data_IF_251803242079
#
_entry.id   IF_251803242079
#
_cell.length_a   1.000
_cell.length_b   1.000
_cell.length_c   1.000
_cell.angle_alpha   90.00
_cell.angle_beta   90.00
_cell.angle_gamma   90.00
#
_symmetry.space_group_name_H-M   'P 1'
#
loop_
_entity.id
_entity.type
_entity.pdbx_description
1 polymer ?
#
# COMPACT_ATOMS: atom_id res chain seq x y z
N UNK A 1 3.68 18.35 3.24
CA UNK A 1 4.70 18.59 3.35
C UNK A 1 5.07 19.00 5.00
N UNK A 2 4.67 18.86 5.92
CA UNK A 2 4.77 19.31 7.25
C UNK A 2 5.76 18.37 7.67
N UNK A 3 5.89 17.00 7.88
CA UNK A 3 6.64 15.95 8.43
C UNK A 3 7.60 15.56 7.50
N UNK A 4 8.20 15.97 6.32
CA UNK A 4 8.76 15.66 5.74
C UNK A 4 10.11 15.32 5.79
N UNK A 5 10.76 16.26 6.26
CA UNK A 5 12.09 16.27 7.52
C UNK A 5 11.90 15.02 8.48
N UNK A 6 10.88 15.17 9.06
CA UNK A 6 10.64 14.25 10.17
C UNK A 6 10.53 12.79 9.96
N UNK A 7 9.71 12.42 9.13
CA UNK A 7 9.43 10.96 8.36
C UNK A 7 11.02 10.37 7.22
N UNK A 8 11.41 11.31 6.86
CA UNK A 8 13.31 11.47 6.51
C UNK A 8 13.84 10.64 7.28
N UNK A 9 14.11 11.60 8.35
CA UNK A 9 15.37 11.19 9.47
C UNK A 9 14.17 9.89 10.72
N UNK A 10 13.31 10.19 10.96
CA UNK A 10 13.27 8.35 11.97
C UNK A 10 12.73 7.34 11.30
N UNK A 11 12.65 7.29 9.70
CA UNK A 11 12.54 5.53 9.07
C UNK A 11 13.95 5.46 9.14
N UNK A 12 14.90 5.18 9.82
CA UNK A 12 16.03 4.39 9.55
C UNK A 12 16.10 3.13 9.64
N UNK A 13 17.15 2.54 8.85
CA UNK A 13 16.79 1.30 8.49
C UNK A 13 17.06 0.07 9.97
N UNK A 14 17.16 0.82 11.41
CA UNK A 14 16.67 0.19 12.57
C UNK A 14 15.74 -0.17 12.39
N UNK A 15 14.71 1.29 12.33
CA UNK A 15 13.14 0.72 12.52
C UNK A 15 12.29 0.62 11.68
N UNK A 16 12.56 0.74 10.28
CA UNK A 16 12.14 0.26 9.12
C UNK A 16 12.93 -1.27 8.92
N UNK A 17 13.61 -1.95 9.62
CA UNK A 17 14.04 -3.41 9.48
C UNK A 17 12.86 -4.28 8.98
N UNK A 18 12.03 -4.46 8.71
CA UNK A 18 10.72 -5.30 8.51
C UNK A 18 10.14 -4.69 7.67
N UNK A 19 10.11 -3.23 6.95
CA UNK A 19 9.13 -2.42 6.06
C UNK A 19 9.85 -2.62 4.77
N UNK A 20 8.60 -2.70 4.16
CA UNK A 20 9.10 -2.76 2.63
C UNK A 20 7.99 -2.01 1.77
N UNK A 21 9.05 -0.58 1.01
CA UNK A 21 9.93 -0.78 0.60
C UNK A 21 11.12 -0.53 1.50
N UNK A 22 12.44 0.28 1.04
CA UNK A 22 13.27 0.26 2.00
C UNK A 22 13.22 1.78 2.67
N UNK A 23 13.83 1.63 3.91
CA UNK A 23 13.31 3.19 4.42
C UNK A 23 14.50 4.36 3.27
N UNK A 24 13.94 5.68 2.62
CA UNK A 24 14.38 6.21 1.88
C UNK A 24 15.45 6.92 2.31
N UNK A 25 16.51 6.80 1.48
CA UNK A 25 18.13 7.79 1.42
C UNK A 25 17.96 8.71 0.71
N UNK A 26 16.99 8.97 0.41
CA UNK A 26 16.84 10.59 -0.30
C UNK A 26 15.65 11.21 -0.11
N UNK A 27 15.79 12.52 0.28
CA UNK A 27 14.38 13.47 1.00
C UNK A 27 13.59 13.22 -0.42
N UNK A 28 14.02 13.32 -1.15
CA UNK A 28 13.12 13.42 -2.35
C UNK A 28 12.42 11.84 -2.37
N UNK A 29 12.70 11.15 -1.78
CA UNK A 29 12.01 9.58 -2.33
C UNK A 29 10.96 9.92 -0.63
N UNK A 30 11.10 10.42 0.23
CA UNK A 30 9.82 10.48 1.51
C UNK A 30 8.83 11.58 0.40
N UNK A 31 9.75 12.56 0.12
CA UNK A 31 8.37 13.81 -0.83
C UNK A 31 7.53 12.72 -1.81
N UNK A 32 8.22 11.90 -2.68
CA UNK A 32 7.77 11.00 -3.61
C UNK A 32 6.44 10.12 -2.51
N UNK A 33 6.44 9.44 -1.57
CA UNK A 33 5.99 8.90 -1.07
C UNK A 33 4.95 9.69 -0.42
N UNK A 34 5.19 10.95 0.33
CA UNK A 34 4.11 11.52 0.89
C UNK A 34 3.06 12.36 -0.57
N UNK A 35 3.21 12.41 -1.40
CA UNK A 35 2.60 12.71 -3.44
C UNK A 35 1.91 11.43 -2.79
N UNK A 36 2.51 10.49 -3.09
CA UNK A 36 1.54 9.23 -4.12
C UNK A 36 0.57 8.91 -2.53
N UNK A 37 0.71 9.12 -1.68
CA UNK A 37 -0.51 8.90 -0.40
C UNK A 37 -1.28 10.14 -0.21
N UNK A 38 -1.21 11.08 -0.23
CA UNK A 38 -2.43 12.18 -0.72
C UNK A 38 -3.10 11.26 -1.84
N UNK A 39 -2.36 11.42 -3.06
CA UNK A 39 -3.07 10.75 -4.46
C UNK A 39 -3.99 9.71 -4.08
N UNK A 40 -2.96 9.04 -3.42
CA UNK A 40 -4.28 7.86 -2.51
C UNK A 40 -5.35 7.84 -2.39
N UNK A 41 -5.11 8.57 -1.26
CA UNK A 41 -6.26 9.17 -0.16
C UNK A 41 -7.85 9.84 -0.95
N UNK A 42 -7.03 11.00 -2.16
CA UNK A 42 -8.14 11.53 -3.06
C UNK A 42 -8.91 10.77 -3.69
N UNK A 43 -8.17 9.39 -3.85
CA UNK A 43 -8.63 8.94 -5.30
C UNK A 43 -9.60 7.34 -3.99
N UNK A 44 -9.43 7.72 -2.83
CA UNK A 44 -10.09 6.57 -2.22
C UNK A 44 -9.51 5.18 -2.27
N UNK A 45 -8.35 5.36 -2.76
CA UNK A 45 -7.45 3.46 -3.19
C UNK A 45 -6.75 3.48 -1.50
N UNK A 46 -6.36 3.99 -1.08
CA UNK A 46 -5.80 4.37 0.54
C UNK A 46 -6.28 5.12 1.53
N UNK A 47 -5.74 4.88 2.80
CA UNK A 47 -5.46 5.88 3.66
C UNK A 47 -4.63 5.77 4.42
N UNK A 48 -3.62 6.89 4.11
CA UNK A 48 -2.72 7.10 5.12
C UNK A 48 -2.46 8.11 5.70
N UNK A 49 -1.99 8.28 7.41
CA UNK A 49 -1.80 8.88 8.70
C UNK A 49 -0.62 9.14 8.80
N UNK A 50 -0.66 10.52 10.00
CA UNK A 50 0.68 11.37 10.45
C UNK A 50 0.28 10.68 12.15
N UNK A 51 0.81 9.81 13.04
CA UNK A 51 0.80 9.53 14.32
C UNK A 51 1.35 10.81 14.59
N UNK A 52 1.16 11.38 15.09
CA UNK A 52 1.02 12.74 16.34
C UNK A 52 0.84 12.46 17.85
N UNK A 53 1.98 13.00 18.82
CA UNK A 53 1.22 12.90 20.45
C UNK A 53 0.65 14.05 20.44
N UNK A 54 -0.35 14.19 21.37
CA UNK A 54 -2.16 14.94 21.70
C UNK A 54 -1.23 16.04 22.23
N UNK A 55 -0.50 16.26 23.16
CA UNK A 55 0.14 17.27 23.77
C UNK A 55 1.25 18.05 23.27
N UNK A 56 1.74 17.75 22.41
CA UNK A 56 3.16 18.26 21.91
C UNK A 56 3.32 18.52 20.50
N UNK A 57 1.96 17.81 19.56
CA UNK A 57 2.57 17.50 18.74
C UNK A 57 3.07 16.80 17.98
N UNK A 58 4.12 16.34 18.92
CA UNK A 58 4.99 15.57 18.17
C UNK A 58 4.76 14.18 16.91
N UNK A 59 5.82 14.36 16.11
CA UNK A 59 5.96 13.40 15.24
C UNK A 59 5.96 11.94 15.81
N UNK A 60 4.95 11.21 15.49
CA UNK A 60 5.82 9.45 16.10
C UNK A 60 5.60 8.58 15.41
N UNK A 61 5.15 8.74 14.04
CA UNK A 61 5.22 7.92 12.48
C UNK A 61 4.07 7.93 11.99
N UNK A 62 3.95 6.76 10.75
CA UNK A 62 3.06 7.00 10.15
C UNK A 62 2.41 5.30 10.09
N UNK A 63 1.33 5.72 9.61
CA UNK A 63 -0.07 4.36 9.55
C UNK A 63 -0.60 4.38 7.91
N UNK A 64 -0.72 3.15 7.61
CA UNK A 64 -1.56 3.19 6.34
C UNK A 64 -2.63 2.30 6.10
N UNK A 65 -3.35 2.05 5.42
CA UNK A 65 -4.37 1.22 4.92
C UNK A 65 -4.42 1.28 3.66
N UNK A 66 -3.98 0.25 2.72
CA UNK A 66 -3.82 0.31 0.97
C UNK A 66 -5.09 -0.71 0.18
N UNK A 67 -5.03 -0.33 -0.82
CA UNK A 67 -5.70 -1.11 -1.98
C UNK A 67 -7.57 -1.34 -1.22
N UNK A 68 -7.85 0.23 -0.59
CA UNK A 68 -9.21 -0.30 -0.30
C UNK A 68 -10.19 -0.82 -1.16
N UNK A 69 -10.10 -0.04 -2.58
CA UNK A 69 -10.59 -0.60 -3.98
C UNK A 69 -10.64 -2.01 -3.73
N UNK A 70 -9.33 -2.91 -3.57
CA UNK A 70 -9.33 -4.32 -3.84
C UNK A 70 -10.37 -5.14 -3.13
N UNK A 71 -10.36 -4.46 -1.41
CA UNK A 71 -11.15 -5.42 -0.60
C UNK A 71 -12.21 -4.86 -1.01
N UNK A 72 -13.13 -3.91 -1.27
CA UNK A 72 -14.38 -4.19 -1.91
C UNK A 72 -14.56 -4.83 -3.00
N UNK A 73 -13.71 -5.03 -4.05
CA UNK A 73 -13.94 -5.57 -5.36
C UNK A 73 -13.51 -7.52 -5.02
N UNK A 74 -12.96 -7.72 -4.02
CA UNK A 74 -12.59 -8.86 -3.09
C UNK A 74 -14.06 -9.56 -3.01
N UNK A 75 -14.38 -8.77 -2.04
CA UNK A 75 -16.07 -9.36 -1.43
C UNK A 75 -16.90 -9.35 -2.16
N UNK A 76 -17.17 -8.77 -3.58
CA UNK A 76 -18.16 -8.33 -4.68
C UNK A 76 -17.66 -10.02 -5.22
N UNK A 77 -16.62 -10.21 -5.81
CA UNK A 77 -16.65 -11.23 -6.42
C UNK A 77 -16.46 -12.47 -5.50
N UNK A 78 -16.53 -12.72 -4.40
CA UNK A 78 -16.23 -13.98 -3.21
C UNK A 78 -17.73 -14.02 -3.62
N UNK A 79 -18.92 -13.14 -3.49
CA UNK A 79 -20.55 -13.49 -3.24
C UNK A 79 -20.64 -13.76 -4.63
N UNK A 80 -20.36 -14.05 -5.81
CA UNK A 80 -20.73 -14.30 -7.22
C UNK A 80 -20.77 -15.83 -7.67
N UNK A 81 -21.94 -16.03 -8.41
CA UNK A 81 -21.57 -17.62 -8.69
C UNK A 81 -20.43 -17.83 -9.82
N UNK A 82 -20.60 -19.25 -9.51
CA UNK A 82 -19.43 -19.84 -9.88
C UNK A 82 -19.33 -19.40 -11.67
N UNK A 83 -20.71 -19.37 -12.38
CA UNK A 83 -20.34 -19.22 -13.82
C UNK A 83 -19.45 -17.88 -13.87
N UNK A 84 -19.96 -16.69 -12.97
CA UNK A 84 -19.34 -15.46 -13.50
C UNK A 84 -17.81 -15.05 -13.16
N UNK A 85 -17.59 -16.35 -11.94
CA UNK A 85 -16.35 -15.89 -11.63
C UNK A 85 -15.26 -16.76 -12.55
N UNK A 86 -15.53 -17.92 -13.26
CA UNK A 86 -15.50 -18.54 -14.56
C UNK A 86 -15.42 -17.36 -16.12
N UNK A 87 -15.94 -16.93 -15.94
CA UNK A 87 -16.28 -15.72 -17.15
C UNK A 87 -15.30 -14.71 -16.63
N UNK A 88 -15.00 -14.24 -15.48
CA UNK A 88 -13.86 -13.10 -15.34
C UNK A 88 -12.43 -14.11 -15.43
N UNK A 89 -12.50 -15.25 -14.94
CA UNK A 89 -10.94 -15.88 -15.38
C UNK A 89 -10.74 -15.98 -16.80
N UNK A 90 -11.67 -16.63 -17.62
CA UNK A 90 -11.58 -16.63 -19.10
C UNK A 90 -11.25 -15.40 -20.07
N UNK A 91 -11.86 -14.08 -19.37
CA UNK A 91 -11.55 -13.18 -20.18
C UNK A 91 -10.22 -12.28 -20.01
N UNK A 92 -9.55 -12.79 -18.83
CA UNK A 92 -7.95 -12.51 -18.18
C UNK A 92 -7.32 -13.25 -18.54
N UNK A 93 -7.74 -14.77 -18.47
CA UNK A 93 -6.40 -15.69 -18.37
C UNK A 93 -7.15 -16.70 -19.02
N UNK A 94 -7.51 -16.65 -20.06
CA UNK A 94 -8.07 -17.68 -20.80
C UNK A 94 -7.34 -18.87 -21.36
N UNK A 95 -6.17 -19.09 -21.19
CA UNK A 95 -5.41 -20.42 -20.98
C UNK A 95 -4.89 -20.95 -20.10
N UNK A 96 -5.71 -20.64 -18.82
CA UNK A 96 -5.59 -21.10 -17.11
C UNK A 96 -4.06 -21.04 -17.14
N UNK A 97 -3.53 -20.33 -17.54
CA UNK A 97 -2.57 -20.05 -17.22
C UNK A 97 -1.90 -20.04 -15.66
N UNK A 98 -1.27 -20.79 -14.80
CA UNK A 98 -1.05 -20.84 -13.43
C UNK A 98 -0.06 -19.38 -13.14
N UNK A 99 -0.68 -18.69 -12.60
CA UNK A 99 -0.05 -17.09 -12.28
C UNK A 99 1.38 -17.79 -11.00
N UNK A 100 0.77 -18.64 -10.08
CA UNK A 100 1.87 -18.59 -9.04
C UNK A 100 3.32 -19.54 -9.35
N UNK A 101 3.15 -19.61 -10.96
CA UNK A 101 4.47 -20.63 -11.73
C UNK A 101 5.54 -19.86 -11.31
N UNK A 102 6.72 -20.31 -10.79
CA UNK A 102 7.75 -19.65 -10.48
C UNK A 102 8.34 -18.89 -9.30
N UNK A 103 6.98 -18.88 -8.40
CA UNK A 103 7.09 -17.80 -7.05
C UNK A 103 7.90 -18.31 -5.93
N UNK A 104 8.02 -19.78 -5.74
CA UNK A 104 9.00 -20.18 -4.68
C UNK A 104 10.33 -20.80 -5.01
N UNK A 105 11.02 -20.43 -5.92
CA UNK A 105 11.92 -20.80 -6.62
C UNK A 105 13.27 -20.13 -5.99
N UNK A 106 12.98 -19.40 -4.85
CA UNK A 106 13.54 -18.34 -4.33
C UNK A 106 14.62 -18.78 -3.15
#
# INVERSE_FOLDING_TARGET
>A
MQYKSEIFREFTNEIAIYMTPRPAIDIFETESFINESIIGLAEGSNLQLVIIKKDTQEFLGCTGIHNLNAKAREKQIKGWLREKKIALIESINPTWKDLSDGWYDS
#
